data_IF_950933483459
#
_entry.id   IF_950933483459
#
_cell.length_a   1.000
_cell.length_b   1.000
_cell.length_c   1.000
_cell.angle_alpha   90.00
_cell.angle_beta   90.00
_cell.angle_gamma   90.00
#
_symmetry.space_group_name_H-M   'P 1'
#
loop_
_entity.id
_entity.type
_entity.pdbx_description
1 polymer ?
#
# COMPACT_ATOMS: atom_id res chain seq x y z
N UNK A 1 6.50 13.12 -15.11
CA UNK A 1 5.26 12.58 -14.71
C UNK A 1 4.70 13.29 -13.18
N UNK A 2 3.46 14.00 -13.04
CA UNK A 2 3.31 14.27 -11.48
C UNK A 2 2.78 13.01 -10.87
N UNK A 3 3.39 12.55 -9.99
CA UNK A 3 2.41 13.01 -8.97
C UNK A 3 1.43 12.26 -8.46
N UNK A 4 0.68 13.32 -8.60
CA UNK A 4 -1.10 13.50 -8.45
C UNK A 4 -1.58 12.91 -9.74
N UNK A 5 -1.10 12.83 -11.07
CA UNK A 5 -1.57 12.12 -12.23
C UNK A 5 -1.74 10.99 -12.07
N UNK A 6 -0.49 9.81 -11.57
CA UNK A 6 -0.10 8.71 -11.11
C UNK A 6 -1.86 8.25 -10.38
N UNK A 7 -1.87 8.90 -9.66
CA UNK A 7 -2.33 8.74 -8.26
C UNK A 7 -4.40 8.64 -8.61
N UNK A 8 -4.70 9.60 -9.87
CA UNK A 8 -5.89 9.93 -9.99
C UNK A 8 -5.95 9.15 -11.64
N UNK A 9 -4.76 8.64 -12.13
CA UNK A 9 -4.98 7.69 -12.75
C UNK A 9 -5.25 6.47 -12.24
N UNK A 10 -4.85 5.41 -11.33
CA UNK A 10 -4.91 4.51 -10.72
C UNK A 10 -6.41 4.71 -10.22
N UNK A 11 -6.32 5.32 -9.56
CA UNK A 11 -8.30 5.84 -8.88
C UNK A 11 -9.66 5.73 -10.01
N UNK A 12 -9.22 6.38 -11.08
CA UNK A 12 -10.12 6.04 -12.05
C UNK A 12 -10.16 5.04 -12.80
N UNK A 13 -9.71 4.43 -13.43
CA UNK A 13 -9.10 3.05 -13.27
C UNK A 13 -9.91 1.55 -12.31
N UNK A 14 -9.69 2.07 -11.04
CA UNK A 14 -10.00 1.49 -9.84
C UNK A 14 -11.76 1.36 -10.25
N UNK A 15 -12.02 2.74 -10.07
CA UNK A 15 -13.81 3.08 -9.95
C UNK A 15 -14.07 2.63 -11.65
N UNK A 16 -14.09 2.43 -12.80
CA UNK A 16 -13.96 1.73 -13.94
C UNK A 16 -14.68 0.56 -13.57
N UNK A 17 -13.31 -0.33 -13.42
CA UNK A 17 -13.30 -1.73 -12.86
C UNK A 17 -14.46 -1.98 -11.71
N UNK A 18 -14.37 -1.56 -10.81
CA UNK A 18 -15.39 -1.71 -9.85
C UNK A 18 -17.11 -2.10 -10.24
N UNK A 19 -16.78 -0.65 -11.18
CA UNK A 19 -18.37 -0.31 -11.54
C UNK A 19 -19.03 -1.27 -12.19
N UNK A 20 -18.22 -1.92 -13.86
CA UNK A 20 -18.14 -2.48 -14.57
C UNK A 20 -18.42 -4.69 -13.94
N UNK A 21 -17.65 -4.39 -12.84
CA UNK A 21 -17.11 -5.66 -12.11
C UNK A 21 -19.07 -5.73 -11.27
N UNK A 22 -19.67 -4.57 -10.62
CA UNK A 22 -20.92 -4.35 -9.94
C UNK A 22 -22.12 -4.86 -10.75
N UNK A 23 -22.24 -4.63 -12.44
CA UNK A 23 -22.84 -4.53 -13.14
C UNK A 23 -22.83 -5.91 -13.74
N UNK A 24 -21.97 -6.64 -13.93
CA UNK A 24 -21.73 -7.88 -14.27
C UNK A 24 -22.53 -9.04 -13.03
N UNK A 25 -22.74 -8.47 -12.03
CA UNK A 25 -23.51 -8.84 -10.77
C UNK A 25 -24.59 -8.96 -10.59
N UNK A 26 -25.62 -7.59 -11.97
CA UNK A 26 -26.60 -7.42 -11.72
C UNK A 26 -27.09 -6.56 -10.90
N UNK A 27 -26.01 -6.60 -9.11
CA UNK A 27 -26.42 -6.08 -7.89
C UNK A 27 -26.35 -4.31 -7.79
N UNK A 28 -26.21 -3.77 -9.11
CA UNK A 28 -25.43 -2.27 -9.03
C UNK A 28 -26.06 -1.23 -8.49
N UNK A 29 -28.02 -1.85 -8.72
CA UNK A 29 -28.91 -1.20 -8.65
C UNK A 29 -29.42 -1.15 -7.61
N UNK A 30 -29.51 -2.14 -6.50
CA UNK A 30 -29.72 -2.83 -5.36
C UNK A 30 -28.95 -1.96 -4.56
N UNK A 31 -27.60 -1.98 -4.60
CA UNK A 31 -26.60 -1.12 -3.57
C UNK A 31 -26.54 0.13 -3.66
N UNK A 32 -27.07 0.73 -4.50
CA UNK A 32 -27.43 2.42 -4.77
C UNK A 32 -28.60 2.77 -3.78
N UNK A 33 -29.64 1.67 -3.71
CA UNK A 33 -31.45 1.58 -3.21
C UNK A 33 -30.81 1.77 -1.81
N UNK A 34 -30.19 0.71 -1.15
CA UNK A 34 -29.88 0.53 0.09
C UNK A 34 -29.08 1.39 0.20
N UNK A 35 -28.06 2.20 -0.41
CA UNK A 35 -27.21 2.96 0.43
C UNK A 35 -27.72 4.33 0.15
N UNK A 36 -28.84 5.13 -0.30
CA UNK A 36 -29.79 5.92 -0.05
C UNK A 36 -31.48 5.54 0.75
N UNK A 37 -31.37 3.96 1.31
CA UNK A 37 -32.33 3.72 2.37
C UNK A 37 -31.51 3.80 3.92
N UNK A 38 -30.13 3.67 3.86
CA UNK A 38 -29.79 3.87 5.56
C UNK A 38 -28.38 4.92 5.19
N UNK A 39 -28.90 6.40 5.65
CA UNK A 39 -28.07 7.25 5.66
C UNK A 39 -26.70 7.22 6.59
N UNK A 40 -26.71 6.10 7.77
CA UNK A 40 -25.50 5.55 8.35
C UNK A 40 -24.72 5.06 7.58
N UNK A 41 -25.54 4.10 7.11
CA UNK A 41 -24.16 3.55 6.10
C UNK A 41 -23.30 4.88 4.85
N UNK A 42 -24.32 5.52 4.34
CA UNK A 42 -23.67 6.47 3.63
C UNK A 42 -22.48 7.35 4.32
N UNK A 43 -22.78 7.55 5.61
CA UNK A 43 -22.09 8.19 6.45
C UNK A 43 -20.54 7.64 6.58
N UNK A 44 -20.91 6.42 7.02
CA UNK A 44 -19.55 5.78 7.11
C UNK A 44 -19.15 5.75 6.34
N UNK A 45 -19.85 5.24 4.66
CA UNK A 45 -18.88 5.06 3.52
C UNK A 45 -18.07 6.30 3.37
N UNK A 46 -18.67 7.57 3.68
CA UNK A 46 -18.15 9.17 3.14
C UNK A 46 -17.11 9.24 4.25
N UNK A 47 -16.97 9.06 5.14
CA UNK A 47 -15.83 9.36 5.98
C UNK A 47 -14.89 8.20 5.86
N UNK A 48 -15.29 7.20 5.31
CA UNK A 48 -14.07 6.39 5.30
C UNK A 48 -13.42 6.22 3.82
N UNK A 49 -14.33 7.21 2.52
CA UNK A 49 -13.81 7.02 1.40
C UNK A 49 -12.72 8.71 1.81
N UNK A 50 -13.38 9.63 2.27
CA UNK A 50 -12.60 10.83 2.98
C UNK A 50 -11.04 10.60 3.49
N UNK A 51 -11.28 9.75 4.67
CA UNK A 51 -10.21 8.97 5.37
C UNK A 51 -9.08 8.77 4.22
N UNK A 52 -9.78 7.49 3.51
CA UNK A 52 -8.74 6.48 2.38
C UNK A 52 -8.27 7.84 1.41
N UNK A 53 -8.42 8.84 1.02
CA UNK A 53 -8.45 9.41 -0.34
C UNK A 53 -7.26 10.14 0.54
N UNK A 54 -7.41 10.91 2.00
CA UNK A 54 -6.43 11.38 2.69
C UNK A 54 -4.98 10.77 2.93
N UNK A 55 -5.21 9.43 3.57
CA UNK A 55 -4.27 8.59 3.52
C UNK A 55 -3.24 8.06 2.28
N UNK A 56 -4.35 7.88 1.05
CA UNK A 56 -3.47 7.85 -0.06
C UNK A 56 -2.80 9.09 -0.21
N UNK A 57 -3.04 10.27 -0.03
CA UNK A 57 -2.27 11.75 -0.61
C UNK A 57 -0.95 11.63 0.33
N UNK A 58 -1.04 11.15 1.81
CA UNK A 58 -0.13 10.73 2.54
C UNK A 58 0.89 10.00 2.04
N UNK A 59 0.62 8.71 1.58
CA UNK A 59 1.25 7.63 1.06
C UNK A 59 1.97 8.36 -0.39
N UNK A 60 1.33 8.84 -0.79
CA UNK A 60 1.98 9.34 -2.53
C UNK A 60 2.92 10.92 -2.15
N UNK A 61 2.88 11.39 -0.96
CA UNK A 61 3.52 12.61 -0.33
C UNK A 61 4.87 12.18 0.06
N UNK A 62 4.88 11.03 0.82
CA UNK A 62 5.98 9.74 1.54
C UNK A 62 6.50 9.02 0.05
N UNK A 63 6.12 9.15 -0.55
CA UNK A 63 6.80 8.31 -1.63
C UNK A 63 7.57 8.89 -2.53
N UNK A 64 7.42 10.42 -3.00
CA UNK A 64 7.59 11.37 -3.80
C UNK A 64 9.04 11.69 -2.86
N UNK A 65 8.73 12.28 -1.36
CA UNK A 65 9.80 12.59 -0.54
C UNK A 65 10.97 11.56 -0.05
N UNK A 66 10.28 10.31 0.50
CA UNK A 66 11.71 9.11 0.86
C UNK A 66 11.72 7.82 -0.18
N UNK A 67 10.84 8.34 -1.50
CA UNK A 67 11.10 6.90 -2.18
C UNK A 67 10.61 5.74 -2.26
N UNK A 68 10.07 4.80 -2.90
CA UNK A 68 8.81 3.78 -2.36
C UNK A 68 9.15 2.84 -1.67
N UNK A 69 10.44 2.56 -1.93
CA UNK A 69 11.21 1.30 -0.84
C UNK A 69 10.92 1.82 0.53
N UNK A 70 11.16 3.64 0.91
CA UNK A 70 11.02 3.85 2.21
C UNK A 70 9.79 3.45 2.64
N UNK A 71 8.51 3.49 1.68
CA UNK A 71 7.42 3.46 1.90
C UNK A 71 6.61 2.54 2.11
N UNK A 72 6.77 1.10 1.27
CA UNK A 72 7.15 -0.10 1.84
C UNK A 72 7.91 -1.00 3.04
N UNK A 73 8.92 0.12 3.65
CA UNK A 73 9.16 -0.75 4.73
C UNK A 73 8.65 0.22 5.88
N UNK A 74 7.98 1.49 6.05
CA UNK A 74 7.08 1.94 7.38
C UNK A 74 5.62 0.92 6.87
N UNK A 75 4.98 0.82 5.91
CA UNK A 75 3.76 -0.43 5.66
C UNK A 75 4.16 -1.65 6.36
N UNK A 76 5.48 -2.35 6.13
CA UNK A 76 5.85 -3.76 6.70
C UNK A 76 5.56 -3.22 8.36
N UNK A 77 6.41 -2.66 8.52
CA UNK A 77 6.73 -2.41 10.04
C UNK A 77 5.32 -2.10 10.53
N UNK A 78 4.39 -1.47 10.45
CA UNK A 78 3.17 -1.07 10.71
C UNK A 78 1.79 -2.39 10.84
N UNK A 79 2.38 -2.89 9.98
CA UNK A 79 1.48 -4.66 9.68
C UNK A 79 1.86 -5.53 10.59
N UNK A 80 3.14 -5.77 11.20
CA UNK A 80 4.32 -6.75 11.76
C UNK A 80 3.49 -6.09 13.31
N UNK A 81 4.17 -4.69 13.43
CA UNK A 81 3.67 -4.74 14.52
C UNK A 81 1.98 -4.36 15.27
N UNK A 82 1.36 -4.04 14.35
CA UNK A 82 -0.44 -4.65 14.82
C UNK A 82 -0.33 -6.17 15.00
N UNK A 83 -0.02 -6.94 14.22
CA UNK A 83 0.71 -8.47 14.62
C UNK A 83 1.10 -9.05 15.94
N UNK A 84 2.08 -7.92 16.09
CA UNK A 84 2.85 -8.56 17.51
C UNK A 84 2.10 -8.07 18.40
N UNK A 85 1.12 -6.78 18.29
CA UNK A 85 0.24 -6.26 19.33
C UNK A 85 -1.03 -7.44 19.76
N UNK A 86 -1.79 -7.60 18.08
CA UNK A 86 -2.63 -8.55 18.56
C UNK A 86 -2.47 -9.73 19.51
N UNK A 87 -1.43 -10.30 18.75
CA UNK A 87 -0.93 -11.35 19.65
C UNK A 87 -0.61 -10.92 21.18
N UNK A 88 0.12 -10.39 21.42
CA UNK A 88 -0.31 -9.55 23.07
C UNK A 88 -1.65 -9.07 23.68
N UNK A 89 -2.34 -8.62 23.15
CA UNK A 89 -3.49 -7.94 23.66
C UNK A 89 -4.60 -9.08 23.60
N UNK A 90 -4.78 -10.11 22.81
CA UNK A 90 -5.51 -11.11 22.40
C UNK A 90 -5.35 -12.37 23.65
N UNK A 91 -4.09 -12.90 24.12
CA UNK A 91 -3.65 -13.56 25.27
C UNK A 91 -3.83 -15.02 24.94
N UNK A 92 -3.41 -15.09 23.46
CA UNK A 92 -3.05 -16.21 23.04
C UNK A 92 -2.38 -17.38 23.82
N UNK A 93 -2.39 -18.20 24.61
CA UNK A 93 -1.09 -18.95 24.67
C UNK A 93 -0.20 -19.26 24.10
N UNK A 94 0.82 -17.89 23.91
CA UNK A 94 2.05 -18.67 22.87
C UNK A 94 2.99 -19.78 23.10
N UNK A 95 2.32 -21.05 22.89
CA UNK A 95 3.28 -21.79 22.99
C UNK A 95 4.53 -22.05 22.34
N UNK A 96 5.46 -22.96 22.58
CA UNK A 96 6.83 -22.54 22.04
C UNK A 96 7.23 -22.56 20.41
N UNK A 97 5.61 -23.29 19.50
CA UNK A 97 5.66 -22.87 18.37
C UNK A 97 5.99 -21.10 18.15
N UNK A 98 4.69 -20.42 19.07
CA UNK A 98 4.33 -19.19 18.60
C UNK A 98 5.49 -18.33 18.59
N UNK A 99 6.35 -18.74 19.51
CA UNK A 99 7.65 -17.91 20.10
C UNK A 99 8.64 -17.88 19.07
N UNK A 100 8.84 -19.10 18.40
CA UNK A 100 9.59 -19.25 17.10
C UNK A 100 8.27 -18.74 15.68
N UNK A 101 7.25 -18.55 15.46
CA UNK A 101 6.42 -17.77 14.41
C UNK A 101 7.06 -16.09 14.90
N UNK A 102 7.20 -15.30 15.90
CA UNK A 102 7.47 -14.48 16.39
C UNK A 102 8.73 -14.29 15.96
N UNK A 103 9.95 -15.05 16.45
CA UNK A 103 11.46 -14.79 16.00
C UNK A 103 11.53 -14.78 14.08
N UNK A 104 10.60 -15.70 14.05
CA UNK A 104 10.86 -15.55 11.97
C UNK A 104 10.09 -14.43 11.48
N UNK A 105 9.23 -13.67 12.11
CA UNK A 105 8.78 -13.21 11.92
C UNK A 105 9.68 -11.36 11.50
N UNK A 106 10.21 -11.51 12.75
CA UNK A 106 11.00 -10.32 12.85
C UNK A 106 12.58 -10.49 12.03
N UNK A 107 12.69 -11.49 12.00
CA UNK A 107 14.04 -12.15 11.20
C UNK A 107 13.56 -11.98 9.23
N UNK A 108 12.62 -12.02 9.26
CA UNK A 108 11.97 -11.56 7.65
C UNK A 108 11.65 -10.24 7.30
N UNK A 109 11.07 -9.45 8.88
CA UNK A 109 11.10 -8.52 8.56
C UNK A 109 12.65 -7.72 8.18
N UNK A 110 13.86 -8.34 9.11
CA UNK A 110 14.85 -7.16 8.80
C UNK A 110 15.24 -7.85 7.82
N UNK A 111 15.42 -9.17 7.34
CA UNK A 111 15.74 -9.28 6.08
C UNK A 111 15.10 -8.46 4.92
N UNK A 112 14.16 -8.49 4.79
CA UNK A 112 13.72 -7.75 3.56
C UNK A 112 13.76 -6.04 3.81
N UNK A 113 13.80 -5.46 4.69
CA UNK A 113 14.51 -4.11 4.81
C UNK A 113 16.10 -4.08 4.34
N UNK A 114 16.80 -5.02 4.63
CA UNK A 114 18.25 -5.20 4.63
C UNK A 114 18.27 -5.52 3.02
N UNK A 115 17.71 -6.16 2.65
CA UNK A 115 17.00 -6.50 1.06
C UNK A 115 16.93 -5.45 -0.01
N UNK A 116 15.88 -4.99 0.52
CA UNK A 116 15.42 -3.97 -0.20
C UNK A 116 16.50 -2.34 0.03
N UNK A 117 16.88 -2.41 0.95
CA UNK A 117 17.99 -1.32 0.83
C UNK A 117 18.71 -1.23 -0.64
N UNK A 118 19.24 -2.99 -0.50
CA UNK A 118 20.61 -3.31 -1.47
C UNK A 118 19.76 -3.27 -2.51
N UNK A 119 18.55 -3.64 -3.20
CA UNK A 119 17.98 -3.49 -4.24
C UNK A 119 17.84 -1.94 -4.84
N UNK A 120 17.64 -1.46 -3.94
CA UNK A 120 17.70 0.41 -4.31
C UNK A 120 18.99 0.86 -4.90
N UNK A 121 19.99 0.37 -3.77
CA UNK A 121 21.83 0.44 -3.94
C UNK A 121 21.90 0.08 -5.54
N UNK A 122 21.21 -1.50 -5.71
CA UNK A 122 22.08 -1.78 -6.89
C UNK A 122 21.05 -1.14 -8.05
N UNK A 123 20.06 -1.07 -8.06
CA UNK A 123 19.04 -0.28 -9.39
C UNK A 123 19.58 1.16 -9.43
N UNK A 124 20.15 1.94 -8.50
CA UNK A 124 20.63 3.31 -8.62
C UNK A 124 22.03 3.27 -9.19
N UNK A 125 22.59 2.22 -8.76
CA UNK A 125 24.07 1.42 -9.40
C UNK A 125 23.76 1.27 -11.12
N UNK A 126 23.11 0.47 -11.86
CA UNK A 126 22.03 0.29 -13.16
C UNK A 126 21.88 1.67 -13.51
N UNK A 127 21.20 2.27 -13.08
CA UNK A 127 20.60 3.61 -13.75
C UNK A 127 21.83 4.48 -14.29
N UNK A 128 22.80 4.88 -13.01
CA UNK A 128 24.04 5.36 -13.10
C UNK A 128 25.32 4.63 -14.44
N UNK A 129 24.87 3.72 -14.66
CA UNK A 129 25.67 2.59 -15.59
C UNK A 129 24.58 2.94 -16.95
N UNK A 130 24.08 2.65 -16.70
CA UNK A 130 23.22 3.41 -18.50
C UNK A 130 23.16 4.91 -18.78
N UNK A 131 23.14 5.65 -18.16
CA UNK A 131 23.69 7.12 -18.53
C UNK A 131 24.82 7.69 -18.65
N UNK A 132 25.95 6.47 -18.21
CA UNK A 132 27.49 6.66 -18.79
C UNK A 132 27.47 5.90 -20.12
N UNK A 133 26.48 5.10 -20.69
CA UNK A 133 26.66 4.11 -21.63
C UNK A 133 25.89 5.27 -22.95
N UNK A 134 25.39 6.34 -22.74
CA UNK A 134 25.56 6.80 -24.26
C UNK A 134 26.48 7.81 -24.57
N UNK A 135 27.54 7.79 -25.06
CA UNK A 135 28.11 8.36 -25.90
C UNK A 135 27.73 9.34 -26.57
N UNK A 136 27.25 10.65 -26.66
CA UNK A 136 26.71 11.78 -27.74
C UNK A 136 25.84 11.21 -28.33
N UNK A 137 25.07 12.05 -28.37
CA UNK A 137 24.26 12.93 -29.29
C UNK A 137 23.70 14.21 -29.03
N UNK A 138 24.77 14.96 -28.77
CA UNK A 138 24.05 16.88 -28.69
C UNK A 138 24.23 17.19 -30.07
N UNK A 139 23.02 17.12 -30.30
CA UNK A 139 23.21 18.27 -31.33
C UNK A 139 21.28 18.45 -31.83
#
# INVERSE_FOLDING_TARGET
MSSVQMMTGVNLFSCLFTSISLIEQGSFFENIDFMLRYPAFMLHSSILSITSATGQLFIYYTISQFGPVTFIIIMTIRMALAILLSCFIYGHTVGMLGVLGIIVVFISLFGKIYLGQRFKKAQARLQSASQTAVPGTKV
#
